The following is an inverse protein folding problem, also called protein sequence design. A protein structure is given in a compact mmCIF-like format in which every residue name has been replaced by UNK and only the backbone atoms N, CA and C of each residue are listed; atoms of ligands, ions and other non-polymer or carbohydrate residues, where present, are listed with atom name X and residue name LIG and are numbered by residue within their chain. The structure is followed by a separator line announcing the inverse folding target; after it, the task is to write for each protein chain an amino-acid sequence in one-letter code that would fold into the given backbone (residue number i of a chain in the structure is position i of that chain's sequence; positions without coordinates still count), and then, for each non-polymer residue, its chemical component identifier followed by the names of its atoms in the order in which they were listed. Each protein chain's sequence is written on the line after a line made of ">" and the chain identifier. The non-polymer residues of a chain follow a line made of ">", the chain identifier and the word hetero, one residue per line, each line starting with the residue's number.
data_IF_391509923131
#
_entry.id   IF_391509923131
#
_cell.length_a   1.000
_cell.length_b   1.000
_cell.length_c   1.000
_cell.angle_alpha   90.00
_cell.angle_beta   90.00
_cell.angle_gamma   90.00
#
_symmetry.space_group_name_H-M   'P 1'
#
loop_
_entity.id
_entity.type
_entity.pdbx_description
1 polymer ?
#
# COMPACT_ATOMS: atom_id res chain seq x y z
N UNK A 1 60.87 -31.63 -14.92
CA UNK A 1 59.12 -31.47 -14.67
C UNK A 1 58.70 -30.53 -13.64
N UNK A 2 57.78 -29.38 -14.21
CA UNK A 2 57.34 -28.78 -13.02
C UNK A 2 55.61 -29.31 -13.64
N UNK A 3 55.06 -29.50 -12.32
CA UNK A 3 53.61 -29.70 -12.32
C UNK A 3 53.03 -29.13 -11.86
N UNK A 4 51.98 -28.33 -13.46
CA UNK A 4 50.77 -27.70 -13.05
C UNK A 4 49.62 -28.03 -12.35
N UNK A 5 49.57 -27.01 -11.33
CA UNK A 5 48.25 -27.68 -10.49
C UNK A 5 46.92 -26.70 -10.92
N UNK A 6 45.90 -27.39 -11.36
CA UNK A 6 44.35 -26.37 -11.72
C UNK A 6 43.79 -26.58 -10.21
N UNK A 7 43.15 -25.60 -9.72
CA UNK A 7 42.55 -24.68 -9.06
C UNK A 7 41.27 -24.90 -9.67
N UNK A 8 40.55 -26.05 -9.39
CA UNK A 8 38.95 -26.23 -9.53
C UNK A 8 37.92 -24.59 -8.68
N UNK A 9 37.52 -23.95 -9.09
CA UNK A 9 36.68 -22.82 -8.53
C UNK A 9 35.24 -23.07 -8.65
N UNK A 10 34.88 -23.85 -7.62
CA UNK A 10 33.30 -24.42 -7.35
C UNK A 10 32.65 -22.95 -6.97
N UNK A 11 31.65 -22.24 -8.58
CA UNK A 11 30.47 -21.40 -8.02
C UNK A 11 29.63 -22.37 -7.39
N UNK A 12 29.18 -21.99 -5.96
CA UNK A 12 28.42 -22.34 -5.31
C UNK A 12 27.43 -20.90 -5.89
N UNK A 13 26.56 -21.24 -6.53
CA UNK A 13 25.10 -20.64 -6.66
C UNK A 13 24.13 -20.33 -6.30
N UNK A 14 24.31 -19.83 -4.86
CA UNK A 14 23.23 -19.61 -3.58
C UNK A 14 22.01 -19.27 -4.61
N UNK A 15 20.71 -20.06 -4.34
CA UNK A 15 19.65 -19.11 -4.92
C UNK A 15 19.42 -17.85 -4.32
N UNK A 16 19.07 -17.28 -5.36
CA UNK A 16 18.44 -16.00 -4.72
C UNK A 16 17.21 -15.90 -4.21
N UNK A 17 17.04 -16.15 -2.99
CA UNK A 17 15.35 -15.91 -2.63
C UNK A 17 14.93 -14.63 -2.76
N UNK A 18 14.36 -14.32 -4.32
CA UNK A 18 13.18 -13.42 -4.90
C UNK A 18 12.33 -13.42 -3.68
N UNK A 19 12.18 -12.06 -2.45
CA UNK A 19 11.55 -12.45 -1.47
C UNK A 19 10.32 -11.70 -2.70
N UNK A 20 8.91 -12.52 -2.13
CA UNK A 20 7.77 -11.74 -2.40
C UNK A 20 7.29 -10.90 -1.75
N UNK A 21 7.26 -9.68 -2.97
CA UNK A 21 6.90 -8.10 -2.55
C UNK A 21 5.33 -8.63 -1.73
N UNK A 22 4.78 -8.74 -0.65
CA UNK A 22 3.54 -9.04 -0.65
C UNK A 22 3.09 -7.33 -0.69
N UNK A 23 1.91 -7.31 -1.74
CA UNK A 23 0.88 -6.12 -1.87
C UNK A 23 -0.10 -5.85 -0.65
N UNK A 24 0.56 -5.76 0.58
CA UNK A 24 -0.07 -5.62 1.85
C UNK A 24 0.19 -4.05 1.95
N UNK A 25 -1.18 -3.72 2.86
CA UNK A 25 -0.87 -2.56 3.25
C UNK A 25 -1.83 -2.42 5.03
N UNK A 26 -1.26 -1.73 5.51
CA UNK A 26 -1.87 -1.41 6.87
C UNK A 26 -1.81 -0.11 6.58
N UNK A 27 -3.37 0.70 7.09
CA UNK A 27 -3.59 1.96 7.08
C UNK A 27 -4.22 2.27 8.59
N UNK A 28 -3.09 3.06 9.33
CA UNK A 28 -4.30 3.65 10.48
C UNK A 28 -4.42 5.20 10.85
N UNK A 29 -5.79 5.22 10.67
CA UNK A 29 -6.33 6.65 10.71
C UNK A 29 -6.02 7.13 12.62
N UNK A 30 -5.51 8.18 12.62
CA UNK A 30 -5.38 8.60 14.10
C UNK A 30 -6.31 9.44 14.46
N UNK A 31 -7.30 10.20 13.26
CA UNK A 31 -8.33 10.81 13.21
C UNK A 31 -9.32 10.19 13.76
N UNK A 32 -9.89 8.75 13.47
CA UNK A 32 -11.04 7.80 14.53
C UNK A 32 -10.44 7.02 14.91
N UNK A 33 -8.95 6.76 15.12
CA UNK A 33 -8.71 5.32 15.87
C UNK A 33 -8.90 4.48 15.28
N UNK A 34 -8.79 4.10 13.48
CA UNK A 34 -9.03 3.00 12.77
C UNK A 34 -7.71 2.50 12.09
N UNK A 35 -8.26 1.38 11.90
CA UNK A 35 -6.77 0.38 11.29
C UNK A 35 -7.87 0.02 10.53
N UNK A 36 -7.38 0.29 8.68
CA UNK A 36 -7.97 -0.26 7.97
C UNK A 36 -6.58 -1.31 6.69
N UNK A 37 -6.70 -2.49 6.70
CA UNK A 37 -6.12 -3.60 6.29
C UNK A 37 -6.22 -4.27 4.84
N UNK A 38 -5.33 -3.85 3.76
CA UNK A 38 -5.72 -3.96 2.19
C UNK A 38 -5.09 -5.32 1.83
N UNK A 39 -5.26 -5.99 1.02
CA UNK A 39 -4.42 -7.47 0.00
C UNK A 39 -4.58 -7.06 -1.17
N UNK A 40 -3.83 -7.08 -2.22
CA UNK A 40 -4.11 -7.19 -3.52
C UNK A 40 -4.60 -5.87 -4.14
N UNK A 41 -4.16 -5.03 -3.19
CA UNK A 41 -5.23 -3.55 -3.72
C UNK A 41 -6.56 -3.80 -3.10
N UNK A 42 -7.45 -4.60 -2.77
CA UNK A 42 -8.39 -4.80 -2.09
C UNK A 42 -8.71 -4.64 -0.84
N UNK A 43 -9.55 -3.55 -0.18
CA UNK A 43 -9.78 -3.36 1.11
C UNK A 43 -10.54 -4.67 1.93
N UNK A 44 -9.92 -5.07 2.55
CA UNK A 44 -10.57 -5.67 3.22
C UNK A 44 -11.08 -5.92 4.50
N UNK A 45 -10.84 -5.30 5.43
CA UNK A 45 -11.28 -4.94 6.81
C UNK A 45 -10.48 -3.59 7.16
N UNK A 46 -11.77 -2.99 7.80
CA UNK A 46 -11.32 -2.15 8.82
C UNK A 46 -11.22 -2.82 10.68
N UNK A 47 -10.59 -2.00 11.45
CA UNK A 47 -10.36 -2.45 13.03
C UNK A 47 -10.66 -0.92 13.77
N UNK A 48 -11.37 -1.08 14.91
CA UNK A 48 -11.75 -0.07 15.57
C UNK A 48 -9.59 -0.44 16.58
N UNK A 49 -9.03 0.84 16.85
CA UNK A 49 -7.89 0.50 17.56
C UNK A 49 -7.56 1.74 18.65
N UNK A 50 -6.73 1.51 19.80
CA UNK A 50 -6.54 2.05 20.79
C UNK A 50 -4.97 3.10 20.22
N UNK A 51 -4.71 4.27 20.09
CA UNK A 51 -3.22 5.12 19.55
C UNK A 51 -2.85 5.65 20.93
N UNK A 52 -1.72 6.37 20.81
CA UNK A 52 -1.01 6.95 21.39
C UNK A 52 -1.98 8.29 22.15
N UNK A 53 -2.00 8.78 23.73
CA UNK A 53 -2.67 9.77 24.01
C UNK A 53 -1.55 11.15 23.93
N UNK A 54 -2.21 12.20 23.93
CA UNK A 54 -1.84 13.41 23.82
C UNK A 54 -0.38 13.44 24.20
N UNK A 55 0.06 12.78 25.08
CA UNK A 55 1.41 13.28 25.87
C UNK A 55 2.36 12.04 25.46
N UNK A 56 1.93 10.71 24.88
CA UNK A 56 2.60 9.86 24.30
C UNK A 56 2.06 9.50 23.02
N UNK A 57 2.19 10.55 21.70
CA UNK A 57 1.50 10.37 20.63
C UNK A 57 2.42 9.24 20.19
N UNK A 58 1.06 8.17 18.95
CA UNK A 58 1.37 7.56 18.07
C UNK A 58 1.86 8.18 16.81
N UNK A 59 3.33 7.61 16.52
CA UNK A 59 4.05 8.47 15.37
C UNK A 59 3.70 8.43 14.22
N UNK A 60 3.21 9.51 13.52
CA UNK A 60 3.07 9.23 12.13
C UNK A 60 3.95 9.03 11.20
N UNK A 61 3.42 8.88 10.43
CA UNK A 61 4.62 8.22 9.35
C UNK A 61 4.58 6.83 8.63
N UNK A 62 5.75 6.61 7.53
CA UNK A 62 5.79 4.74 6.60
C UNK A 62 6.70 4.60 7.58
N UNK A 63 6.41 3.17 7.90
CA UNK A 63 6.80 2.17 8.47
C UNK A 63 6.49 0.65 7.61
N UNK A 64 6.80 -0.25 8.32
CA UNK A 64 7.03 -1.72 7.96
C UNK A 64 6.72 -2.74 9.26
N UNK A 65 6.14 -3.90 8.94
CA UNK A 65 6.68 -5.11 10.08
C UNK A 65 7.37 -5.59 9.76
N UNK A 66 8.53 -5.68 10.91
CA UNK A 66 9.78 -6.51 11.18
C UNK A 66 9.67 -7.42 11.11
N UNK A 67 8.38 -8.07 12.48
CA UNK A 67 8.72 -9.19 13.36
C UNK A 67 6.97 -9.42 13.85
N UNK A 68 6.97 -10.94 14.26
CA UNK A 68 5.72 -10.96 14.51
C UNK A 68 6.04 -12.27 15.41
N UNK A 69 5.37 -11.71 16.76
CA UNK A 69 5.36 -12.77 18.06
C UNK A 69 3.96 -13.35 18.50
N UNK A 70 3.51 -14.79 18.49
CA UNK A 70 2.38 -15.33 19.53
C UNK A 70 3.11 -15.20 20.72
N UNK A 71 1.65 -14.59 21.87
CA UNK A 71 1.83 -14.67 23.52
C UNK A 71 3.20 -14.19 23.64
N UNK A 72 3.59 -12.58 23.72
CA UNK A 72 4.84 -11.80 23.52
C UNK A 72 5.12 -11.97 25.49
N UNK A 73 6.53 -11.83 25.73
CA UNK A 73 6.36 -11.68 27.20
C UNK A 73 6.58 -9.94 27.19
N UNK A 74 6.31 -9.36 28.15
CA UNK A 74 6.53 -8.29 28.83
C UNK A 74 7.05 -8.04 29.78
N UNK A 75 8.21 -7.85 29.42
CA UNK A 75 9.72 -7.82 30.16
C UNK A 75 9.49 -6.86 31.53
N UNK A 76 9.04 -6.07 30.90
CA UNK A 76 9.01 -4.12 31.96
C UNK A 76 8.34 -4.70 33.22
N UNK A 77 7.64 -5.54 33.24
CA UNK A 77 6.88 -6.36 34.59
C UNK A 77 7.02 -8.02 34.86
N UNK A 78 7.82 -8.45 34.25
CA UNK A 78 8.30 -9.96 33.98
C UNK A 78 6.70 -11.06 33.88
N UNK A 79 5.83 -10.22 33.18
CA UNK A 79 4.81 -10.70 33.02
C UNK A 79 4.75 -12.22 31.84
N UNK A 80 4.20 -13.34 31.92
CA UNK A 80 4.74 -14.14 30.87
C UNK A 80 3.74 -13.88 30.18
N UNK A 81 4.24 -14.25 28.66
CA UNK A 81 3.32 -14.40 27.42
C UNK A 81 2.44 -15.51 27.56
N UNK A 82 0.54 -14.80 27.11
CA UNK A 82 -0.48 -15.56 27.48
C UNK A 82 -0.98 -15.64 28.26
N UNK A 83 -0.45 -14.77 29.60
CA UNK A 83 -1.28 -14.95 30.49
C UNK A 83 -2.51 -13.47 30.70
N UNK A 84 -3.67 -14.29 31.52
CA UNK A 84 -4.51 -12.84 30.97
C UNK A 84 -4.31 -11.41 31.06
N UNK A 85 -3.20 -11.31 32.28
CA UNK A 85 -3.26 -10.01 32.57
C UNK A 85 -2.28 -9.09 31.60
N UNK A 86 -1.53 -10.10 30.35
CA UNK A 86 -0.43 -9.55 29.92
C UNK A 86 -1.13 -8.50 28.90
N UNK A 87 -0.37 -7.11 29.09
CA UNK A 87 -1.23 -5.98 28.23
C UNK A 87 -0.63 -6.25 26.78
N UNK A 88 0.01 -6.57 26.14
CA UNK A 88 0.52 -7.05 25.01
C UNK A 88 -0.47 -8.19 24.29
N UNK A 89 -1.40 -8.72 24.89
CA UNK A 89 -2.19 -9.36 24.41
C UNK A 89 -1.75 -10.62 23.94
N UNK A 90 -2.81 -11.39 22.68
CA UNK A 90 -1.98 -12.34 22.36
C UNK A 90 -0.94 -12.39 21.10
N UNK A 91 -0.99 -11.39 20.36
CA UNK A 91 -0.35 -11.28 19.32
C UNK A 91 0.53 -9.68 19.46
N UNK A 92 1.33 -9.73 18.69
CA UNK A 92 2.62 -8.71 18.46
C UNK A 92 2.58 -8.82 16.99
N UNK A 93 2.90 -7.49 16.34
CA UNK A 93 3.75 -7.02 15.11
C UNK A 93 4.28 -5.85 15.33
N UNK A 94 5.41 -6.34 15.09
CA UNK A 94 6.55 -5.57 15.75
C UNK A 94 6.82 -3.98 14.26
N UNK A 95 6.81 -2.75 14.61
CA UNK A 95 7.02 -1.92 13.29
C UNK A 95 8.63 -1.81 13.78
N UNK A 96 9.27 -1.55 12.13
CA UNK A 96 10.79 -1.28 12.33
C UNK A 96 11.27 0.72 12.83
N UNK A 97 9.81 1.17 13.81
CA UNK A 97 10.51 2.16 15.15
C UNK A 97 10.55 1.28 15.88
N UNK A 98 11.50 2.04 16.83
CA UNK A 98 11.88 1.25 18.25
C UNK A 98 10.92 1.42 19.13
N UNK A 99 10.52 0.29 19.42
CA UNK A 99 8.98 0.25 20.68
C UNK A 99 7.60 0.48 20.50
N UNK A 100 7.77 0.69 18.94
CA UNK A 100 6.30 0.46 18.53
C UNK A 100 6.02 -0.58 17.83
N UNK A 101 4.24 -1.14 17.77
CA UNK A 101 3.82 -2.30 17.32
C UNK A 101 2.08 -1.71 17.23
N UNK A 102 2.14 -3.19 16.44
CA UNK A 102 0.21 -3.19 16.55
C UNK A 102 0.06 -4.41 17.60
N UNK A 103 -0.62 -4.66 18.44
CA UNK A 103 -0.56 -5.78 19.77
C UNK A 103 -2.34 -5.89 19.93
N UNK A 104 -2.68 -6.93 20.54
CA UNK A 104 -4.14 -7.22 21.20
C UNK A 104 -3.70 -6.50 22.59
N UNK A 105 -4.62 -6.96 23.17
CA UNK A 105 -4.71 -5.74 24.95
C UNK A 105 -5.75 -6.92 26.13
N UNK A 106 -5.21 -6.98 27.35
CA UNK A 106 -6.12 -7.38 28.04
C UNK A 106 -6.92 -6.35 28.89
N UNK A 107 -6.84 -5.14 28.08
CA UNK A 107 -7.62 -3.87 28.29
C UNK A 107 -8.89 -3.59 27.09
N UNK A 108 -9.70 -4.57 26.89
CA UNK A 108 -10.66 -4.71 25.69
C UNK A 108 -11.55 -3.28 25.09
N UNK A 109 -11.96 -3.24 26.65
CA UNK A 109 -12.93 -1.54 26.95
C UNK A 109 -12.23 -0.33 26.46
N UNK A 110 -10.54 -0.19 26.29
CA UNK A 110 -9.95 1.26 25.71
C UNK A 110 -10.35 1.21 24.50
N UNK A 111 -10.50 0.11 23.52
CA UNK A 111 -10.48 0.22 21.97
C UNK A 111 -11.12 1.68 21.58
N UNK A 112 -11.35 2.03 20.48
CA UNK A 112 -11.18 3.10 19.79
C UNK A 112 -10.81 4.27 20.52
N UNK A 113 -9.92 4.46 21.39
CA UNK A 113 -9.90 5.53 22.37
C UNK A 113 -8.18 6.18 22.15
N UNK A 114 -7.86 7.10 22.73
CA UNK A 114 -6.20 7.88 22.63
C UNK A 114 -5.82 7.41 23.90
N UNK A 115 -5.21 6.36 24.30
CA UNK A 115 -5.10 6.44 25.83
C UNK A 115 -3.63 5.31 25.91
N UNK A 116 -2.93 5.15 24.65
CA UNK A 116 -1.71 3.99 24.46
C UNK A 116 -0.90 4.38 24.94
N UNK A 117 0.33 4.18 25.10
CA UNK A 117 1.78 5.11 25.19
C UNK A 117 2.46 5.16 23.70
N UNK A 118 1.87 4.70 23.12
CA UNK A 118 2.23 5.27 21.23
C UNK A 118 1.81 4.00 20.75
N UNK A 119 1.94 2.99 20.99
CA UNK A 119 1.39 2.01 20.39
C UNK A 119 -0.12 1.40 19.73
N UNK A 120 -0.01 0.77 19.02
CA UNK A 120 -1.25 0.69 19.01
C UNK A 120 -1.84 -0.63 18.79
N UNK A 121 -3.06 -0.66 19.84
CA UNK A 121 -3.87 -1.75 20.43
C UNK A 121 -5.35 -2.26 19.50
N UNK A 122 -5.19 -3.40 19.58
CA UNK A 122 -6.66 -3.66 19.08
C UNK A 122 -7.27 -5.12 19.84
N UNK A 123 -8.14 -5.16 19.63
CA UNK A 123 -8.89 -6.36 20.28
C UNK A 123 -8.46 -7.58 19.63
N UNK A 124 -8.17 -8.82 21.45
CA UNK A 124 -7.07 -9.76 20.84
C UNK A 124 -7.98 -11.01 20.04
N UNK A 125 -9.39 -10.73 19.48
CA UNK A 125 -9.75 -11.82 18.29
C UNK A 125 -9.35 -10.89 16.95
N UNK A 126 -9.31 -9.52 17.06
CA UNK A 126 -9.00 -8.97 15.82
C UNK A 126 -7.48 -8.97 15.19
N UNK A 127 -6.50 -8.62 16.34
CA UNK A 127 -4.67 -8.73 15.99
C UNK A 127 -4.60 -10.31 15.64
N UNK A 128 -5.38 -11.31 16.00
CA UNK A 128 -5.41 -12.71 15.85
C UNK A 128 -5.82 -13.00 14.32
N UNK A 129 -6.84 -12.41 13.81
CA UNK A 129 -7.12 -12.30 12.45
C UNK A 129 -6.29 -11.57 11.72
N UNK A 130 -5.69 -10.16 11.76
CA UNK A 130 -4.53 -9.11 11.08
C UNK A 130 -3.44 -10.49 11.34
N UNK A 131 -2.78 -10.79 12.07
CA UNK A 131 -1.47 -11.69 12.39
C UNK A 131 -1.30 -13.20 11.39
N UNK A 132 -3.11 -13.44 11.37
CA UNK A 132 -2.34 -14.75 10.10
C UNK A 132 -2.64 -14.39 9.12
N UNK A 133 -2.63 -12.99 8.62
CA UNK A 133 -2.62 -12.44 7.05
C UNK A 133 -1.29 -11.41 6.64
N UNK A 134 -1.16 -10.75 7.60
CA UNK A 134 -0.35 -9.72 7.37
C UNK A 134 1.23 -10.41 7.49
N UNK A 135 2.22 -10.14 6.35
CA UNK A 135 3.67 -10.55 6.54
C UNK A 135 4.58 -9.76 7.37
N UNK A 136 5.88 -10.07 7.34
CA UNK A 136 7.00 -9.52 7.89
C UNK A 136 7.07 -8.22 5.85
N UNK A 137 7.56 -7.37 6.23
CA UNK A 137 7.60 -6.66 5.04
C UNK A 137 6.60 -5.70 4.88
N UNK A 138 5.30 -6.13 5.03
CA UNK A 138 3.87 -5.25 4.94
C UNK A 138 3.88 -3.89 5.38
N UNK A 139 3.69 -2.94 4.57
CA UNK A 139 3.62 -1.41 4.64
C UNK A 139 2.72 -1.10 5.60
N UNK A 140 2.77 -0.43 6.63
CA UNK A 140 2.12 0.25 7.19
C UNK A 140 2.45 1.93 7.21
N UNK A 141 1.13 2.48 7.18
CA UNK A 141 1.09 3.56 6.91
C UNK A 141 0.53 4.20 7.86
N UNK A 142 0.80 5.01 9.34
CA UNK A 142 -0.07 6.05 10.16
C UNK A 142 0.10 7.88 9.75
N UNK A 143 -1.04 7.97 10.08
CA UNK A 143 -1.37 9.61 9.52
C UNK A 143 -2.87 9.63 10.00
N UNK A 144 -2.84 11.13 10.17
CA UNK A 144 -4.08 11.64 10.07
C UNK A 144 -5.19 12.39 9.12
N UNK A 145 -6.55 11.64 8.96
CA UNK A 145 -7.13 11.84 7.81
C UNK A 145 -8.95 11.76 7.44
N UNK A 146 -9.56 12.66 6.97
CA UNK A 146 -10.79 13.08 7.00
C UNK A 146 -11.45 11.81 5.85
N UNK A 147 -10.27 11.05 4.79
CA UNK A 147 -10.95 10.70 3.70
C UNK A 147 -11.33 9.01 3.99
N UNK A 148 -12.27 8.55 3.33
CA UNK A 148 -12.26 7.02 3.06
C UNK A 148 -11.07 6.40 3.41
N UNK A 149 -10.72 4.53 3.65
CA UNK A 149 -9.73 4.31 3.95
C UNK A 149 -8.75 3.53 2.35
N UNK A 150 -10.26 3.63 1.17
CA UNK A 150 -9.78 3.59 -0.16
C UNK A 150 -8.93 5.28 -0.36
N UNK A 151 -9.36 5.90 -0.37
CA UNK A 151 -8.81 7.10 -1.09
C UNK A 151 -7.85 7.66 -0.18
N UNK A 152 -7.66 7.55 1.13
CA UNK A 152 -6.22 7.39 1.61
C UNK A 152 -5.41 6.39 1.08
N UNK A 153 -5.18 5.36 1.23
CA UNK A 153 -4.25 4.16 0.41
C UNK A 153 -3.92 5.06 -0.87
N UNK A 154 -5.40 4.63 -1.60
CA UNK A 154 -4.41 5.18 -2.98
C UNK A 154 -3.80 6.73 -3.18
N UNK A 155 -4.26 7.55 -2.10
CA UNK A 155 -3.60 9.14 -2.08
C UNK A 155 -1.70 8.50 -1.65
N UNK A 156 -1.80 7.48 -0.80
CA UNK A 156 -0.12 6.97 -0.55
C UNK A 156 0.51 6.15 -1.38
N UNK A 157 -0.23 6.21 -2.50
CA UNK A 157 0.47 5.68 -3.73
C UNK A 157 0.42 4.25 -3.93
N UNK A 158 -0.60 3.57 -3.11
CA UNK A 158 -0.99 1.72 -2.95
C UNK A 158 -2.03 2.09 -4.27
N UNK A 159 -2.32 1.04 -4.77
CA UNK A 159 -2.64 0.38 -5.93
C UNK A 159 -4.47 0.18 -4.80
N UNK A 160 -5.85 0.23 -5.33
CA UNK A 160 -6.67 0.26 -4.74
C UNK A 160 -7.62 -0.53 -6.19
N UNK A 161 -7.83 -1.50 -5.95
CA UNK A 161 -9.02 -2.32 -6.83
C UNK A 161 -10.26 -2.42 -6.68
N UNK A 162 -10.75 -2.20 -5.37
CA UNK A 162 -11.77 -1.98 -4.88
C UNK A 162 -12.15 -0.82 -3.84
N UNK A 163 -13.84 -0.56 -3.64
CA UNK A 163 -13.93 0.62 -3.14
C UNK A 163 -15.68 0.31 -2.59
N UNK A 164 -15.76 0.10 -1.58
CA UNK A 164 -16.60 0.08 -0.65
C UNK A 164 -17.36 -1.45 -0.26
N UNK A 165 -16.22 -2.26 -0.51
CA UNK A 165 -16.38 -3.40 -1.38
C UNK A 165 -16.86 -4.26 -2.60
N UNK A 166 -17.19 -3.29 -3.43
CA UNK A 166 -17.00 -3.47 -4.70
C UNK A 166 -15.87 -3.29 -5.66
N UNK A 167 -15.64 -4.29 -6.20
CA UNK A 167 -14.29 -4.29 -7.29
C UNK A 167 -14.89 -3.02 -8.34
N UNK A 168 -13.79 -2.22 -8.38
CA UNK A 168 -13.16 -1.62 -9.45
C UNK A 168 -13.80 -1.93 -10.73
N UNK A 169 -14.48 -1.99 -11.32
CA UNK A 169 -14.68 -2.84 -13.24
C UNK A 169 -14.09 -1.90 -13.63
N UNK A 170 -12.71 -1.61 -13.83
CA UNK A 170 -12.22 -1.03 -15.01
C UNK A 170 -11.73 -1.66 -16.19
N UNK A 171 -12.75 -1.64 -16.71
CA UNK A 171 -12.79 -2.24 -18.49
C UNK A 171 -11.65 -1.33 -18.82
N UNK A 172 -10.90 -2.53 -19.42
CA UNK A 172 -9.57 -1.94 -20.57
C UNK A 172 -10.49 -1.57 -21.80
N UNK A 173 -10.65 -0.57 -22.00
CA UNK A 173 -10.71 0.22 -23.15
C UNK A 173 -10.41 0.01 -24.25
N UNK A 174 -9.06 0.20 -24.23
CA UNK A 174 -8.08 0.39 -25.01
C UNK A 174 -6.22 -0.04 -24.78
N UNK A 175 -5.57 0.69 -25.62
CA UNK A 175 -4.31 0.52 -25.75
C UNK A 175 -3.86 2.14 -26.56
N UNK A 176 -3.26 2.94 -25.15
CA UNK A 176 -2.68 4.49 -25.51
C UNK A 176 -0.93 3.90 -26.32
N UNK A 177 -0.49 4.30 -27.71
CA UNK A 177 0.65 3.96 -28.00
C UNK A 177 1.15 5.52 -27.65
N UNK A 178 2.38 6.06 -27.10
CA UNK A 178 2.91 7.20 -26.59
C UNK A 178 4.04 7.39 -27.64
N UNK A 179 3.61 8.09 -28.63
CA UNK A 179 4.67 7.74 -30.19
C UNK A 179 6.01 9.30 -29.92
N UNK A 180 6.01 10.04 -28.83
CA UNK A 180 6.98 10.99 -28.35
C UNK A 180 7.51 10.03 -27.07
N UNK A 181 8.83 11.07 -27.25
CA UNK A 181 9.37 10.68 -26.09
C UNK A 181 8.77 11.80 -24.70
N UNK A 182 8.48 10.92 -23.41
CA UNK A 182 7.75 12.09 -22.97
C UNK A 182 8.23 11.44 -21.21
N UNK A 183 7.87 12.51 -19.86
CA UNK A 183 8.25 12.41 -18.99
C UNK A 183 6.54 11.77 -18.20
N UNK A 184 6.45 11.22 -17.68
CA UNK A 184 5.43 11.00 -16.88
C UNK A 184 5.30 11.53 -15.24
N UNK A 185 4.37 11.96 -14.95
CA UNK A 185 4.37 12.63 -13.55
C UNK A 185 3.31 12.39 -12.67
N UNK A 186 3.56 11.86 -11.44
CA UNK A 186 2.38 12.09 -10.77
C UNK A 186 2.13 13.39 -9.95
N UNK A 187 0.78 13.31 -10.03
CA UNK A 187 0.36 14.70 -9.41
C UNK A 187 -0.17 14.01 -7.60
N UNK A 188 0.95 14.95 -6.58
CA UNK A 188 0.45 14.51 -5.37
C UNK A 188 -0.59 15.76 -5.23
N UNK A 189 -1.38 15.37 -3.55
CA UNK A 189 -2.13 15.54 -3.17
C UNK A 189 -2.52 17.19 -2.67
N UNK A 190 -0.91 17.83 -2.70
CA UNK A 190 -0.49 19.10 -2.75
C UNK A 190 -0.78 19.79 -4.05
N UNK A 191 -0.56 19.45 -5.11
CA UNK A 191 -0.84 19.77 -6.25
C UNK A 191 0.79 19.33 -6.93
N UNK A 192 1.84 19.05 -6.07
CA UNK A 192 3.24 19.18 -6.94
C UNK A 192 3.53 17.71 -7.51
N UNK A 193 4.30 18.20 -9.02
CA UNK A 193 4.36 16.92 -9.48
C UNK A 193 6.24 16.47 -9.33
N UNK A 194 5.39 14.95 -9.29
CA UNK A 194 7.07 13.83 -9.28
C UNK A 194 7.21 13.12 -10.56
N UNK A 195 8.53 12.87 -10.83
CA UNK A 195 8.54 12.27 -12.31
C UNK A 195 8.85 10.97 -12.00
N UNK A 196 8.14 10.18 -12.57
CA UNK A 196 8.20 8.76 -12.61
C UNK A 196 8.90 7.95 -13.21
N UNK A 197 8.66 8.91 -14.97
CA UNK A 197 9.60 7.87 -15.74
C UNK A 197 9.59 8.24 -16.62
N UNK A 198 10.96 8.37 -17.69
CA UNK A 198 10.92 8.94 -19.34
C UNK A 198 9.79 7.45 -19.84
N UNK A 199 9.40 8.01 -20.90
CA UNK A 199 8.30 7.09 -21.77
C UNK A 199 9.56 7.04 -23.20
N UNK A 200 9.99 5.73 -23.42
CA UNK A 200 10.36 5.72 -24.99
C UNK A 200 9.15 5.82 -25.91
N UNK A 201 9.63 6.33 -27.23
CA UNK A 201 9.02 6.44 -28.16
C UNK A 201 8.20 4.75 -28.78
N UNK A 202 6.73 4.92 -29.02
CA UNK A 202 6.11 3.61 -29.34
C UNK A 202 6.19 2.72 -28.36
N UNK A 203 6.22 3.17 -26.81
CA UNK A 203 5.65 2.13 -25.74
C UNK A 203 3.87 2.45 -25.88
N UNK A 204 3.53 1.35 -25.19
CA UNK A 204 2.02 0.97 -25.15
C UNK A 204 1.55 0.74 -23.64
N UNK A 205 0.20 1.41 -23.44
CA UNK A 205 -0.38 1.32 -22.05
C UNK A 205 -1.78 1.06 -22.16
N UNK A 206 -2.18 0.16 -21.23
CA UNK A 206 -3.47 -0.24 -21.45
C UNK A 206 -4.42 0.85 -20.60
N UNK A 207 -5.58 1.42 -21.30
CA UNK A 207 -6.19 2.60 -20.73
C UNK A 207 -7.66 1.86 -20.24
N UNK A 208 -7.72 2.32 -18.85
CA UNK A 208 -9.14 2.05 -17.91
C UNK A 208 -10.21 2.97 -17.83
N UNK A 209 -11.51 2.53 -18.39
CA UNK A 209 -12.33 3.21 -18.09
C UNK A 209 -13.12 3.14 -16.73
N UNK A 210 -13.17 4.36 -15.76
CA UNK A 210 -14.08 3.98 -14.68
C UNK A 210 -15.80 4.21 -15.05
N UNK A 211 -16.78 3.77 -15.94
CA UNK A 211 -17.75 3.64 -16.30
C UNK A 211 -19.24 4.65 -15.51
N UNK A 212 -18.89 5.33 -14.54
CA UNK A 212 -19.77 5.94 -13.63
C UNK A 212 -19.00 7.43 -13.84
N UNK A 213 -18.63 7.85 -13.98
CA UNK A 213 -17.71 9.47 -14.00
C UNK A 213 -16.90 9.68 -15.85
N UNK A 214 -16.91 8.90 -16.05
CA UNK A 214 -16.47 9.43 -17.81
C UNK A 214 -14.85 9.45 -17.50
N UNK A 215 -14.18 9.56 -16.38
CA UNK A 215 -12.19 9.32 -16.43
C UNK A 215 -12.21 8.08 -16.75
N UNK A 216 -10.79 8.54 -17.50
CA UNK A 216 -9.86 7.70 -18.29
C UNK A 216 -8.80 7.59 -17.43
N UNK A 217 -7.91 6.39 -17.46
CA UNK A 217 -6.23 5.83 -16.63
C UNK A 217 -5.93 5.33 -17.39
N UNK A 218 -4.88 5.48 -17.97
CA UNK A 218 -3.55 5.22 -17.91
C UNK A 218 -2.90 4.13 -17.26
N UNK A 219 -2.85 3.08 -16.72
CA UNK A 219 -2.58 2.08 -15.81
C UNK A 219 -1.82 2.46 -14.75
N UNK A 220 -2.39 2.76 -12.94
CA UNK A 220 -1.90 3.40 -11.73
C UNK A 220 -1.63 5.15 -11.67
N UNK A 221 -2.75 5.45 -12.35
CA UNK A 221 -3.20 6.74 -11.94
C UNK A 221 -2.36 8.04 -12.53
N UNK A 222 -1.41 7.52 -13.78
CA UNK A 222 -0.59 8.60 -14.28
C UNK A 222 -1.69 9.86 -15.20
N UNK A 223 -0.56 11.05 -15.21
CA UNK A 223 -0.94 11.97 -15.85
C UNK A 223 0.35 12.43 -16.81
N UNK A 224 0.13 13.08 -18.25
CA UNK A 224 1.03 13.30 -18.66
C UNK A 224 1.37 14.31 -18.88
N UNK A 225 2.64 15.22 -18.64
CA UNK A 225 3.06 16.25 -19.00
C UNK A 225 4.08 16.51 -19.64
N UNK A 226 3.90 17.27 -20.63
CA UNK A 226 4.48 17.46 -22.30
C UNK A 226 5.91 18.35 -21.76
N UNK A 227 6.97 18.68 -22.55
CA UNK A 227 8.14 19.17 -22.45
C UNK A 227 8.02 20.83 -22.07
N UNK A 228 6.57 21.40 -22.39
CA UNK A 228 6.46 22.73 -22.34
C UNK A 228 6.25 22.80 -20.77
N UNK A 229 5.25 21.98 -19.98
CA UNK A 229 4.90 22.38 -18.97
C UNK A 229 3.25 22.59 -18.83
N UNK A 230 3.06 22.50 -20.42
CA UNK A 230 1.19 22.36 -19.94
C UNK A 230 0.86 21.41 -19.75
N UNK A 231 -0.18 21.67 -18.54
CA UNK A 231 -1.16 20.68 -17.97
C UNK A 231 -2.16 19.94 -18.94
N UNK A 232 -2.00 19.41 -19.79
CA UNK A 232 -3.08 18.37 -21.03
C UNK A 232 -4.26 17.99 -19.71
N UNK A 233 -5.50 18.51 -19.73
CA UNK A 233 -6.85 17.70 -18.99
C UNK A 233 -7.20 16.85 -20.36
N UNK A 234 -6.72 15.84 -20.59
CA UNK A 234 -7.16 14.87 -21.53
C UNK A 234 -8.83 14.30 -21.51
N UNK A 235 -9.37 14.99 -21.56
CA UNK A 235 -11.43 14.61 -21.64
C UNK A 235 -11.06 15.01 -23.12
N UNK A 236 -10.44 15.08 -24.08
CA UNK A 236 -10.49 14.95 -25.33
C UNK A 236 -9.28 14.46 -25.73
N UNK A 237 -9.10 12.97 -26.12
CA UNK A 237 -7.87 12.69 -27.25
C UNK A 237 -8.70 13.76 -28.09
N UNK A 238 -7.46 13.96 -29.42
CA UNK A 238 -8.01 14.40 -30.73
C UNK A 238 -8.59 13.53 -31.11
N UNK A 239 -9.97 13.90 -32.01
CA UNK A 239 -10.94 13.27 -32.33
C UNK A 239 -10.71 12.74 -33.99
N UNK A 240 -9.06 12.70 -34.19
CA UNK A 240 -8.50 12.00 -35.00
C UNK A 240 -7.91 10.50 -34.31
N UNK A 241 -7.90 10.81 -32.86
CA UNK A 241 -7.27 9.16 -32.28
C UNK A 241 -8.43 7.85 -31.70
N UNK A 242 -9.69 9.20 -31.14
CA UNK A 242 -10.81 8.32 -30.69
C UNK A 242 -11.38 7.61 -32.56
N UNK A 243 -11.52 8.39 -33.54
CA UNK A 243 -12.87 7.93 -34.92
C UNK A 243 -11.55 6.88 -34.86
N UNK A 244 -10.62 6.44 -34.87
CA UNK A 244 -9.80 5.64 -35.54
C UNK A 244 -10.21 4.18 -34.89
N UNK A 245 -10.01 4.20 -33.35
CA UNK A 245 -10.62 3.26 -32.02
C UNK A 245 -11.88 2.56 -32.61
N UNK A 246 -12.95 4.00 -32.68
CA UNK A 246 -14.36 3.70 -32.79
C UNK A 246 -14.67 2.81 -33.95
N UNK A 247 -13.98 3.22 -35.57
CA UNK A 247 -14.35 2.67 -36.19
C UNK A 247 -13.90 1.58 -36.55
N UNK A 248 -12.71 0.89 -35.94
CA UNK A 248 -11.82 -0.07 -35.61
C UNK A 248 -12.89 -1.27 -35.37
N UNK A 249 -13.07 -1.02 -33.95
CA UNK A 249 -13.95 -1.97 -32.97
C UNK A 249 -15.25 -2.41 -33.57
N UNK A 250 -16.00 -1.59 -34.82
CA UNK A 250 -17.08 -1.80 -35.39
C UNK A 250 -17.74 -1.83 -36.67
N UNK A 251 -16.47 -1.60 -37.42
CA UNK A 251 -16.36 -1.89 -39.08
C UNK A 251 -17.18 -1.11 -39.75
N UNK A 252 -17.22 0.33 -39.45
CA UNK A 252 -18.39 1.19 -39.80
C UNK A 252 -17.66 2.18 -40.85
N UNK A 253 -17.50 2.40 -42.04
CA UNK A 253 -16.72 3.06 -42.67
C UNK A 253 -16.84 4.60 -42.10
#
# INVERSE_FOLDING_TARGET
>A
MKKLWLAVILFFSLPIHTLAETDHLILINLTTNQLSFFENGNYVRTFPVTTGSPRTPTPEGSFCIINKYKNKEYHRKKIPGGAPNNPLGTRWLGLNEKEYAIHGTNREGTIGRRESNGCIRMHDRDIQWLYDRVSVQTKVIISSFHASPEQAAHMYGYRVVSWNGRKVEEDQIGMLTLVDRMNLYWQEPNGQLTKIKTVLPNERYPVYSQRKRGYYYIGNNFYMIDESGEKTHYEQLPHSVLSNIYKRKYNIQ
#
